data_IF_698135274697
#
_entry.id   IF_698135274697
#
_cell.length_a   1.000
_cell.length_b   1.000
_cell.length_c   1.000
_cell.angle_alpha   90.00
_cell.angle_beta   90.00
_cell.angle_gamma   90.00
#
_symmetry.space_group_name_H-M   'P 1'
#
loop_
_entity.id
_entity.type
_entity.pdbx_description
1 polymer ?
#
# COMPACT_ATOMS: atom_id res chain seq x y z
N UNK A 1 25.81 3.90 -6.46
CA UNK A 1 24.91 2.81 -5.63
C UNK A 1 25.07 3.57 -4.46
N UNK A 2 23.40 3.07 -3.57
CA UNK A 2 23.66 3.79 -2.03
C UNK A 2 22.30 4.50 -1.91
N UNK A 3 22.21 5.83 -2.59
CA UNK A 3 21.60 6.42 -2.48
C UNK A 3 19.79 6.79 -2.24
N UNK A 4 19.27 5.25 -2.91
CA UNK A 4 17.85 4.91 -2.80
C UNK A 4 17.86 4.01 -1.56
N UNK A 5 19.19 3.34 -0.99
CA UNK A 5 18.86 2.65 0.24
C UNK A 5 18.76 3.50 1.56
N UNK A 6 19.03 4.89 1.67
CA UNK A 6 18.87 5.37 2.39
C UNK A 6 17.78 6.33 3.06
N UNK A 7 17.54 6.13 1.66
CA UNK A 7 15.73 7.32 1.31
C UNK A 7 14.60 6.19 2.66
N UNK A 8 15.15 4.73 2.59
CA UNK A 8 14.09 3.88 3.54
C UNK A 8 14.87 3.33 4.67
N UNK A 9 14.78 4.29 5.78
CA UNK A 9 15.23 3.35 6.84
C UNK A 9 14.05 2.51 7.54
N UNK A 10 14.41 1.30 7.72
CA UNK A 10 13.44 0.42 8.26
C UNK A 10 13.84 0.28 9.47
N UNK A 11 12.23 0.20 10.49
CA UNK A 11 12.41 -0.02 11.87
C UNK A 11 13.25 -1.44 12.06
N UNK A 12 13.34 -1.78 13.28
CA UNK A 12 13.63 -2.90 13.95
C UNK A 12 12.50 -4.10 13.48
N UNK A 13 13.00 -5.45 13.58
CA UNK A 13 12.47 -6.95 12.98
C UNK A 13 11.06 -6.82 14.10
N UNK A 14 11.13 -6.32 15.82
CA UNK A 14 10.46 -6.65 16.38
C UNK A 14 8.73 -5.37 16.27
N UNK A 15 9.06 -4.73 15.84
CA UNK A 15 7.79 -3.54 15.46
C UNK A 15 6.74 -4.23 14.50
N UNK A 16 5.43 -4.31 15.04
CA UNK A 16 4.24 -4.54 14.37
C UNK A 16 3.62 -3.50 13.10
N UNK A 17 4.48 -1.83 13.23
CA UNK A 17 3.95 -0.91 12.45
C UNK A 17 5.50 -0.98 11.90
N UNK A 18 5.60 -0.61 10.41
CA UNK A 18 6.96 0.14 9.72
C UNK A 18 6.89 1.67 9.47
N UNK A 19 7.42 2.39 9.53
CA UNK A 19 7.77 3.88 9.17
C UNK A 19 8.82 3.96 8.01
N UNK A 20 8.55 4.44 7.26
CA UNK A 20 9.45 4.73 5.26
C UNK A 20 9.11 6.47 5.22
N UNK A 21 10.61 6.49 5.20
CA UNK A 21 10.36 8.56 4.93
C UNK A 21 10.71 8.54 3.59
N UNK A 22 10.34 9.43 3.12
CA UNK A 22 10.27 9.78 1.34
C UNK A 22 10.43 11.16 1.78
N UNK A 23 10.62 12.09 0.32
CA UNK A 23 10.90 13.04 0.07
C UNK A 23 9.97 13.52 -0.82
N UNK A 24 9.18 14.36 -1.33
CA UNK A 24 8.60 14.97 -2.07
C UNK A 24 9.30 15.62 -3.48
N UNK A 25 9.80 14.59 -4.23
CA UNK A 25 10.64 15.03 -5.43
C UNK A 25 9.89 15.91 -6.23
N UNK A 26 11.00 16.73 -7.58
CA UNK A 26 10.23 17.69 -8.48
C UNK A 26 9.45 17.18 -9.11
N UNK A 27 9.33 16.12 -9.34
CA UNK A 27 9.00 15.16 -11.11
C UNK A 27 7.89 14.20 -9.91
N UNK A 28 7.84 14.48 -8.34
CA UNK A 28 6.35 13.60 -8.13
C UNK A 28 5.24 14.34 -7.95
N UNK A 29 5.43 15.90 -8.19
CA UNK A 29 4.26 16.95 -7.93
C UNK A 29 3.65 17.45 -9.58
N UNK A 30 2.74 17.97 -9.07
CA UNK A 30 2.00 18.34 -10.46
C UNK A 30 2.62 19.87 -10.36
N UNK A 31 1.52 20.87 -10.75
CA UNK A 31 1.79 22.05 -11.49
C UNK A 31 2.22 22.98 -10.28
N UNK A 32 0.84 22.48 -8.98
CA UNK A 32 0.95 23.33 -7.73
C UNK A 32 1.75 23.01 -6.73
N UNK A 33 2.87 22.46 -7.41
CA UNK A 33 3.76 21.97 -6.06
C UNK A 33 3.24 20.69 -5.39
N UNK A 34 1.99 20.02 -5.30
CA UNK A 34 1.64 19.11 -4.55
C UNK A 34 2.16 17.82 -5.15
N UNK A 35 2.29 17.02 -4.01
CA UNK A 35 2.78 15.42 -4.33
C UNK A 35 1.39 15.22 -4.75
N UNK A 36 2.19 14.18 -6.18
CA UNK A 36 0.36 13.55 -7.02
C UNK A 36 -0.54 12.36 -6.54
N UNK A 37 -1.31 11.90 -6.16
CA UNK A 37 -2.36 10.72 -5.70
C UNK A 37 -1.63 9.87 -6.73
N UNK A 38 -1.04 9.26 -7.51
CA UNK A 38 -0.06 8.43 -8.62
C UNK A 38 0.88 8.19 -7.81
N UNK A 39 1.88 9.19 -7.37
CA UNK A 39 3.25 9.15 -7.00
C UNK A 39 2.74 8.60 -5.31
N UNK A 40 1.92 9.38 -4.47
CA UNK A 40 1.68 8.60 -3.46
C UNK A 40 1.26 7.09 -3.22
N UNK A 41 -0.09 6.78 -4.20
CA UNK A 41 0.11 5.34 -4.30
C UNK A 41 0.74 4.66 -4.16
N UNK A 42 1.83 4.87 -5.17
CA UNK A 42 3.27 3.90 -5.24
C UNK A 42 4.00 4.06 -4.03
N UNK A 43 4.14 4.75 -3.64
CA UNK A 43 4.70 4.75 -2.02
C UNK A 43 4.00 4.08 -1.36
N UNK A 44 2.46 3.72 -1.22
CA UNK A 44 1.68 3.06 -0.38
C UNK A 44 2.16 1.59 -0.52
N UNK A 45 2.36 1.53 -1.94
CA UNK A 45 2.47 -0.05 -2.68
C UNK A 45 3.80 -0.50 -1.79
N UNK A 46 4.81 0.22 -2.11
CA UNK A 46 6.19 -0.22 -1.15
C UNK A 46 6.10 -0.38 -0.29
N UNK A 47 6.02 0.69 0.76
CA UNK A 47 5.90 0.49 1.99
C UNK A 47 5.03 -0.79 2.52
N UNK A 48 3.89 -0.93 1.47
CA UNK A 48 3.25 -2.86 2.12
C UNK A 48 4.69 -3.55 1.69
N UNK A 49 5.55 -3.94 0.69
CA UNK A 49 6.20 -4.53 -0.05
C UNK A 49 7.52 -4.32 1.32
N UNK A 50 8.07 -3.39 1.45
CA UNK A 50 8.92 -3.64 2.32
C UNK A 50 8.53 -4.09 3.63
N UNK A 51 7.46 -3.38 4.31
CA UNK A 51 6.98 -4.07 5.61
C UNK A 51 6.57 -5.86 5.12
N UNK A 52 6.06 -5.92 4.50
CA UNK A 52 5.89 -7.80 4.24
C UNK A 52 7.18 -8.33 4.09
N UNK A 53 8.43 -7.51 3.30
CA UNK A 53 9.21 -8.51 3.14
C UNK A 53 10.20 -8.38 4.53
N UNK A 54 9.99 -7.66 5.34
CA UNK A 54 10.99 -7.21 6.67
C UNK A 54 10.36 -8.53 6.89
N UNK A 55 9.37 -9.05 7.36
CA UNK A 55 8.62 -9.98 8.31
C UNK A 55 8.69 -11.20 7.30
N UNK A 56 9.42 -11.28 6.55
CA UNK A 56 8.77 -13.18 5.70
C UNK A 56 7.95 -13.31 4.96
N UNK A 57 6.84 -12.14 4.30
CA UNK A 57 5.56 -12.90 3.88
C UNK A 57 5.91 -11.81 2.58
N UNK A 58 6.95 -11.02 2.02
CA UNK A 58 6.83 -10.12 0.84
C UNK A 58 6.30 -11.21 -0.21
N UNK A 59 6.89 -10.57 -1.38
CA UNK A 59 6.66 -10.62 -2.81
C UNK A 59 8.01 -12.16 -3.40
N UNK A 60 8.58 -11.92 -2.78
CA UNK A 60 10.16 -12.62 -3.48
C UNK A 60 9.95 -13.72 -2.57
N UNK A 61 9.64 -13.85 -1.60
CA UNK A 61 9.55 -14.95 -0.49
C UNK A 61 8.23 -15.42 -1.20
N UNK A 62 6.75 -15.56 -0.92
CA UNK A 62 5.76 -15.97 -1.61
C UNK A 62 6.03 -16.81 -3.16
N UNK A 63 7.10 -15.72 -3.80
CA UNK A 63 7.09 -16.15 -5.60
C UNK A 63 7.84 -17.63 -5.49
N UNK A 64 8.65 -17.98 -4.80
CA UNK A 64 9.44 -19.13 -4.62
C UNK A 64 8.56 -20.33 -4.43
N UNK A 65 7.26 -19.94 -4.20
CA UNK A 65 5.89 -20.93 -3.23
C UNK A 65 5.36 -21.17 -4.72
N UNK A 66 5.19 -19.77 -5.67
CA UNK A 66 4.13 -19.79 -6.47
C UNK A 66 2.74 -19.03 -6.23
N UNK A 67 3.00 -18.23 -4.97
CA UNK A 67 2.17 -17.47 -4.98
C UNK A 67 3.14 -15.51 -4.90
N UNK A 68 1.66 -14.73 -5.04
CA UNK A 68 1.80 -13.42 -5.02
C UNK A 68 0.79 -12.40 -4.57
N UNK A 69 1.18 -11.60 -3.94
CA UNK A 69 0.13 -10.53 -3.17
C UNK A 69 -0.81 -9.62 -4.96
N UNK A 70 -1.93 -9.31 -4.56
CA UNK A 70 -2.67 -8.90 -5.57
C UNK A 70 -3.24 -7.69 -4.34
N UNK A 71 -3.42 -6.49 -4.52
CA UNK A 71 -4.20 -5.51 -4.26
C UNK A 71 -5.53 -5.50 -4.90
N UNK A 72 -6.61 -5.52 -4.26
CA UNK A 72 -8.06 -5.77 -4.43
C UNK A 72 -8.62 -4.41 -4.02
N UNK A 73 -8.64 -3.64 -3.08
CA UNK A 73 -8.77 -2.28 -2.53
C UNK A 73 -8.21 -1.45 -2.48
N UNK A 74 -8.01 0.01 -2.11
CA UNK A 74 -7.22 1.04 -2.01
C UNK A 74 -8.34 1.88 -1.46
N UNK A 75 -8.44 2.66 -0.30
CA UNK A 75 -8.83 3.69 -0.23
C UNK A 75 -8.20 4.89 0.49
N UNK A 76 -7.88 5.92 0.24
CA UNK A 76 -6.89 6.83 0.77
C UNK A 76 -7.82 8.34 0.60
N UNK A 77 -7.51 8.57 2.63
CA UNK A 77 -8.12 10.40 2.69
C UNK A 77 -7.18 10.72 3.17
N UNK A 78 -6.93 12.26 2.56
CA UNK A 78 -5.96 12.91 2.57
C UNK A 78 -6.77 14.48 3.44
N UNK A 79 -6.38 15.24 4.78
CA UNK A 79 -6.21 16.80 4.13
C UNK A 79 -5.59 17.63 3.51
N UNK A 80 -4.05 17.08 3.37
CA UNK A 80 -3.54 18.20 2.38
C UNK A 80 -2.11 16.89 1.82
N UNK A 81 -2.08 17.43 1.07
CA UNK A 81 -0.64 16.69 0.27
C UNK A 81 0.70 17.39 0.25
N UNK A 82 1.91 16.55 0.79
CA UNK A 82 3.19 17.28 1.19
C UNK A 82 3.09 17.91 -0.42
N UNK A 83 4.03 19.13 0.08
CA UNK A 83 4.64 19.79 -1.20
C UNK A 83 6.30 19.55 -1.19
N UNK A 84 6.75 19.99 -2.43
CA UNK A 84 7.99 19.70 -3.26
C UNK A 84 8.85 20.15 -1.87
N UNK A 85 9.55 19.41 -2.20
CA UNK A 85 10.81 19.27 -1.28
C UNK A 85 10.60 18.95 0.29
N UNK A 86 9.20 18.78 0.66
CA UNK A 86 8.84 18.49 1.86
C UNK A 86 9.28 16.61 2.06
N UNK A 87 9.65 16.38 3.62
CA UNK A 87 10.19 15.26 3.59
C UNK A 87 8.65 14.75 4.60
N UNK A 88 8.28 13.81 3.95
CA UNK A 88 7.31 12.81 5.00
C UNK A 88 7.45 11.60 5.32
N UNK A 89 6.37 10.82 5.92
CA UNK A 89 6.72 9.21 6.14
C UNK A 89 5.06 8.77 5.68
N UNK A 90 5.54 7.53 5.98
CA UNK A 90 4.36 6.64 5.75
C UNK A 90 4.66 5.57 6.64
N UNK A 91 3.52 5.51 7.68
CA UNK A 91 2.92 4.01 9.07
C UNK A 91 2.93 3.25 7.64
N UNK A 92 2.74 1.86 7.96
CA UNK A 92 1.64 0.96 7.32
C UNK A 92 1.56 -0.58 8.73
N UNK A 93 0.86 -1.09 8.69
CA UNK A 93 0.63 -2.12 9.60
C UNK A 93 -0.27 -3.30 8.89
N UNK A 94 -0.81 -4.41 9.65
CA UNK A 94 -1.91 -5.30 9.18
C UNK A 94 -2.76 -5.53 10.46
N UNK A 95 -3.91 -4.79 9.76
CA UNK A 95 -4.80 -4.28 11.05
C UNK A 95 -5.81 -5.87 11.09
N UNK A 96 -6.29 -7.07 10.04
CA UNK A 96 -6.70 -8.24 10.27
C UNK A 96 -6.24 -9.19 9.06
N UNK A 97 -6.06 -10.45 9.63
CA UNK A 97 -6.30 -11.49 8.71
C UNK A 97 -7.09 -12.31 8.72
N UNK A 98 -7.67 -12.82 7.18
CA UNK A 98 -8.70 -13.61 7.68
C UNK A 98 -8.00 -14.68 6.10
N UNK A 99 -9.15 -15.83 6.03
CA UNK A 99 -8.77 -16.49 5.16
C UNK A 99 -8.48 -16.19 3.81
N UNK A 100 -8.80 -16.05 3.36
CA UNK A 100 -8.67 -14.87 1.83
C UNK A 100 -8.04 -14.09 1.33
N UNK A 101 -8.04 -12.79 2.61
CA UNK A 101 -7.58 -12.03 2.32
C UNK A 101 -6.93 -11.16 3.66
N UNK A 102 -6.47 -10.23 3.59
CA UNK A 102 -5.83 -9.13 4.26
C UNK A 102 -6.54 -7.75 4.36
N UNK A 103 -6.19 -6.92 5.57
CA UNK A 103 -6.65 -5.62 5.82
C UNK A 103 -5.26 -5.00 6.50
N UNK A 104 -4.88 -4.29 5.60
CA UNK A 104 -3.65 -3.19 5.86
C UNK A 104 -4.17 -1.69 6.00
N UNK A 105 -3.46 -0.98 7.06
CA UNK A 105 -3.91 0.07 6.99
C UNK A 105 -2.17 1.20 7.06
N UNK A 106 -2.27 2.33 6.44
CA UNK A 106 -1.52 3.26 6.71
C UNK A 106 -1.63 4.44 6.91
N UNK A 107 -0.67 5.51 7.78
CA UNK A 107 -0.57 6.50 7.87
C UNK A 107 0.04 7.29 7.28
N UNK A 108 -0.17 8.69 6.70
CA UNK A 108 0.68 9.57 6.33
C UNK A 108 1.06 10.72 7.26
N UNK A 109 2.35 11.06 7.31
CA UNK A 109 2.81 11.97 8.37
C UNK A 109 4.09 12.99 7.75
N UNK A 110 3.50 14.23 8.04
CA UNK A 110 3.89 15.08 7.31
C UNK A 110 5.71 15.54 8.22
N UNK A 111 6.25 16.32 7.70
CA UNK A 111 7.31 17.00 8.38
C UNK A 111 7.79 17.31 9.64
N UNK A 112 6.34 17.50 10.51
CA UNK A 112 6.04 18.02 11.83
C UNK A 112 6.03 16.82 12.52
N UNK A 113 5.78 15.56 11.73
CA UNK A 113 5.14 14.30 12.42
C UNK A 113 3.73 14.50 12.76
N UNK A 114 2.86 15.52 12.01
CA UNK A 114 1.50 15.51 12.18
C UNK A 114 1.01 14.39 11.38
N UNK A 115 -0.30 13.39 11.47
CA UNK A 115 -1.06 13.09 10.32
C UNK A 115 -1.49 13.70 10.04
N UNK A 116 -1.38 13.85 8.61
CA UNK A 116 -2.34 14.36 7.24
C UNK A 116 -2.84 13.22 6.70
N UNK A 117 -2.85 11.99 7.02
CA UNK A 117 -4.19 11.01 5.76
C UNK A 117 -3.97 10.01 6.66
N UNK A 118 -4.54 9.08 5.77
CA UNK A 118 -4.92 7.39 5.79
C UNK A 118 -5.33 6.97 4.87
N UNK A 119 -4.87 5.50 5.09
CA UNK A 119 -5.22 4.51 3.35
C UNK A 119 -5.65 3.27 4.20
N UNK A 120 -6.76 2.59 3.69
CA UNK A 120 -6.76 0.94 4.24
C UNK A 120 -6.83 0.37 2.83
N UNK A 121 -6.20 -0.96 3.03
CA UNK A 121 -5.84 -1.57 1.34
C UNK A 121 -6.23 -3.27 2.15
N UNK A 122 -7.21 -3.75 1.11
CA UNK A 122 -7.66 -5.26 1.18
C UNK A 122 -7.00 -6.14 0.32
N UNK A 123 -5.97 -6.88 0.46
CA UNK A 123 -4.88 -7.27 -0.50
C UNK A 123 -5.52 -9.27 -0.31
N UNK A 124 -5.64 -10.06 -1.27
CA UNK A 124 -5.76 -11.46 -1.21
C UNK A 124 -4.70 -11.40 -1.83
N UNK A 125 -4.15 -13.12 -1.60
CA UNK A 125 -2.73 -13.70 -1.89
C UNK A 125 -3.27 -14.84 -2.92
N UNK A 126 -2.93 -14.94 -4.09
CA UNK A 126 -3.13 -15.99 -5.25
C UNK A 126 -2.13 -17.34 -5.34
N UNK A 127 -2.52 -18.10 -5.62
CA UNK A 127 -1.61 -19.24 -6.18
C UNK A 127 -1.32 -18.85 -7.68
N UNK A 128 -0.13 -18.73 -8.62
CA UNK A 128 0.00 -18.33 -9.60
C UNK A 128 -0.13 -19.29 -10.55
N UNK A 129 -0.05 -20.78 -10.31
CA UNK A 129 -0.37 -22.17 -10.99
C UNK A 129 -1.87 -22.15 -11.32
N UNK A 130 -2.66 -21.89 -10.22
CA UNK A 130 -4.28 -22.35 -10.42
C UNK A 130 -5.00 -20.60 -10.47
N UNK A 131 -4.61 -19.78 -10.09
CA UNK A 131 -5.12 -18.27 -10.22
C UNK A 131 -6.08 -18.29 -9.31
N UNK A 132 -6.60 -18.73 -8.05
CA UNK A 132 -6.99 -18.93 -7.09
C UNK A 132 -6.78 -18.59 -6.03
N UNK A 133 -7.22 -17.73 -5.19
CA UNK A 133 -6.53 -17.46 -3.67
C UNK A 133 -6.51 -18.19 -3.03
N UNK A 134 -5.69 -17.79 -2.48
CA UNK A 134 -4.63 -18.71 -1.39
C UNK A 134 -5.14 -18.77 -0.08
N UNK A 135 -4.78 -19.95 0.94
CA UNK A 135 -5.52 -19.75 2.41
C UNK A 135 -4.17 -19.20 3.27
N UNK A 136 -4.74 -18.28 3.46
CA UNK A 136 -3.69 -16.98 4.17
C UNK A 136 -2.92 -17.72 5.60
N UNK A 137 -4.11 -18.31 6.11
CA UNK A 137 -3.40 -19.10 7.85
C UNK A 137 -2.95 -20.15 7.56
N UNK A 138 -2.94 -20.88 6.54
CA UNK A 138 -2.21 -22.41 6.08
C UNK A 138 -0.82 -22.34 5.74
N UNK A 139 -0.68 -20.92 4.82
CA UNK A 139 0.78 -20.73 4.77
C UNK A 139 1.66 -20.44 5.63
N UNK A 140 3.05 -20.75 6.01
CA UNK A 140 4.03 -20.56 6.76
C UNK A 140 3.71 -20.26 7.74
N UNK A 141 2.48 -21.10 8.03
CA UNK A 141 2.06 -21.63 9.49
C UNK A 141 1.13 -20.61 10.03
N UNK A 142 0.39 -19.81 9.46
CA UNK A 142 0.08 -18.63 9.81
C UNK A 142 0.41 -17.30 10.13
N UNK A 143 2.03 -17.34 10.25
CA UNK A 143 3.00 -16.44 10.43
C UNK A 143 2.73 -14.71 10.50
N UNK A 144 1.87 -14.94 9.32
CA UNK A 144 1.27 -13.41 8.71
C UNK A 144 0.32 -12.78 10.28
N UNK A 145 -0.40 -13.48 10.97
CA UNK A 145 -1.14 -13.51 11.98
C UNK A 145 -0.53 -12.30 13.82
N UNK A 146 1.12 -13.52 13.54
CA UNK A 146 1.56 -12.41 14.45
C UNK A 146 2.07 -11.01 14.56
N UNK A 147 2.02 -10.19 13.22
CA UNK A 147 2.09 -8.60 12.98
C UNK A 147 0.53 -8.01 12.92
N UNK A 148 -0.31 -8.55 13.09
CA UNK A 148 -1.42 -7.92 13.30
C UNK A 148 -1.42 -7.15 14.48
N UNK A 149 -2.04 -5.92 14.50
CA UNK A 149 -1.95 -4.78 15.25
C UNK A 149 -2.85 -3.85 15.47
N UNK A 150 -3.21 -3.69 16.81
CA UNK A 150 -4.97 -2.95 16.90
C UNK A 150 -4.58 -1.29 16.59
N UNK A 151 -3.67 -0.48 16.27
CA UNK A 151 -3.83 0.90 15.91
C UNK A 151 -4.89 1.31 15.04
N UNK A 152 -5.56 2.25 15.57
CA UNK A 152 -6.68 2.81 14.70
C UNK A 152 -6.45 3.45 13.90
N UNK A 153 -7.38 3.51 12.56
CA UNK A 153 -7.18 3.89 11.12
C UNK A 153 -8.45 4.33 10.90
N UNK A 154 -8.94 5.65 10.94
CA UNK A 154 -9.96 6.81 11.07
C UNK A 154 -10.91 6.57 9.93
N UNK A 155 -10.14 6.01 8.87
CA UNK A 155 -11.43 6.26 7.40
C UNK A 155 -12.23 4.84 7.88
N UNK A 156 -12.64 4.98 6.67
CA UNK A 156 -14.19 3.64 6.22
C UNK A 156 -12.92 3.04 5.67
N UNK A 157 -13.32 1.48 5.73
CA UNK A 157 -12.78 0.36 5.38
C UNK A 157 -13.61 0.12 3.53
N UNK A 158 -12.40 0.36 2.59
CA UNK A 158 -13.24 0.02 0.99
C UNK A 158 -14.10 -0.86 0.93
N UNK A 159 -15.11 -0.40 0.61
CA UNK A 159 -16.38 -1.59 0.46
C UNK A 159 -16.26 -2.11 -0.96
N UNK A 160 -17.26 -3.14 -1.33
CA UNK A 160 -17.39 -3.80 -2.55
C UNK A 160 -18.70 -3.03 -3.22
N UNK A 161 -17.86 -2.20 -4.32
CA UNK A 161 -19.09 -1.67 -5.04
C UNK A 161 -20.14 -2.90 -5.51
N UNK A 162 -21.58 -2.73 -5.26
CA UNK A 162 -22.49 -3.01 -6.19
C UNK A 162 -22.82 -2.39 -7.04
N UNK A 163 -23.17 -3.66 -8.30
CA UNK A 163 -23.33 -2.65 -9.50
C UNK A 163 -24.97 -3.20 -9.20
N UNK A 164 -25.56 -2.15 -9.36
CA UNK A 164 -27.14 -2.29 -9.35
C UNK A 164 -27.83 -2.50 -10.68
N UNK A 165 -26.97 -2.21 -12.10
CA UNK A 165 -27.84 -2.89 -12.98
C UNK A 165 -26.62 -3.39 -13.79
N UNK A 166 -26.92 -4.39 -15.36
CA UNK A 166 -25.85 -4.48 -15.97
C UNK A 166 -25.69 -3.43 -17.27
N UNK A 167 -26.26 -2.16 -17.29
CA UNK A 167 -26.25 -1.51 -18.17
C UNK A 167 -25.27 -0.41 -17.56
N UNK A 168 -24.56 0.14 -18.39
CA UNK A 168 -23.86 1.35 -18.26
C UNK A 168 -24.50 2.27 -18.00
N UNK A 169 -24.97 3.35 -17.33
CA UNK A 169 -25.31 4.57 -17.22
C UNK A 169 -25.03 5.61 -17.69
N UNK A 170 -23.48 5.78 -17.85
CA UNK A 170 -22.33 6.33 -18.70
C UNK A 170 -21.29 5.39 -19.13
N UNK A 171 -20.93 5.49 -19.90
CA UNK A 171 -19.70 4.90 -20.84
C UNK A 171 -18.74 5.98 -20.85
N UNK A 172 -17.01 6.18 -20.66
CA UNK A 172 -16.01 6.73 -20.79
C UNK A 172 -15.23 5.56 -21.56
N UNK A 173 -14.87 6.01 -22.75
CA UNK A 173 -13.37 5.68 -23.39
C UNK A 173 -12.15 6.42 -22.78
N UNK A 174 -11.63 5.59 -22.12
CA UNK A 174 -9.98 6.02 -21.70
C UNK A 174 -9.14 5.81 -22.65
N UNK A 175 -8.41 6.91 -23.32
CA UNK A 175 -7.39 6.57 -24.10
C UNK A 175 -6.06 6.58 -23.27
N UNK A 176 -5.36 5.40 -23.21
CA UNK A 176 -4.25 5.36 -23.25
C UNK A 176 -2.87 6.24 -23.91
N UNK A 177 -2.26 7.60 -23.12
CA UNK A 177 -1.14 7.98 -23.73
C UNK A 177 -0.26 7.82 -23.14
N UNK A 178 0.56 7.06 -23.77
CA UNK A 178 1.85 6.91 -23.17
C UNK A 178 2.85 7.95 -23.49
N UNK A 179 3.13 8.88 -22.48
CA UNK A 179 4.43 9.68 -22.50
C UNK A 179 5.96 9.58 -21.98
N UNK A 180 5.71 7.93 -23.02
CA UNK A 180 7.15 7.57 -22.79
C UNK A 180 8.11 8.30 -23.95
N UNK A 181 7.94 9.18 -24.31
CA UNK A 181 8.97 9.85 -25.67
C UNK A 181 9.29 11.64 -24.97
N UNK A 182 10.53 11.44 -24.21
CA UNK A 182 10.92 12.50 -23.91
C UNK A 182 12.37 12.29 -24.27
#
# INVERSE_FOLDING_TARGET
SSAASDVYKRQSENNKIGTYKFVAEPFHVDFTGRLTMGVLGNHLLNCAGFHASDRGFGIATLNEDNYTWVLSRLAVELDEMPYQYEDFSIQTWVENVYRLFTDRNFAIIDKEGKKIGYARSVWAMISMNTRKPADLLALHSGSIVDYVCDEPCPIEKPSRIKVASKEPVAALVAKYLSLIHI
#
